data_IF_663452325983
#
_entry.id   IF_663452325983
#
_cell.length_a   1.000
_cell.length_b   1.000
_cell.length_c   1.000
_cell.angle_alpha   90.00
_cell.angle_beta   90.00
_cell.angle_gamma   90.00
#
_symmetry.space_group_name_H-M   'P 1'
#
loop_
_entity.id
_entity.type
_entity.pdbx_description
1 polymer ?
#
# COMPACT_ATOMS: atom_id res chain seq x y z
N UNK A 1 5.30 -12.18 -3.32
CA UNK A 1 4.07 -11.43 -4.21
C UNK A 1 2.73 -10.60 -3.71
N UNK A 2 2.96 -9.62 -3.32
CA UNK A 2 1.95 -8.98 -2.57
C UNK A 2 1.05 -8.92 -3.73
N UNK A 3 -0.29 -9.64 -3.37
CA UNK A 3 -1.34 -8.92 -4.19
C UNK A 3 -2.55 -8.50 -3.87
N UNK A 4 -2.54 -7.37 -4.50
CA UNK A 4 -3.72 -6.49 -4.27
C UNK A 4 -5.31 -7.27 -4.32
N UNK A 5 -6.02 -7.64 -2.98
CA UNK A 5 -7.60 -7.84 -2.80
C UNK A 5 -8.13 -6.68 -2.46
N UNK A 6 -8.79 -5.82 -3.46
CA UNK A 6 -9.36 -4.61 -2.79
C UNK A 6 -10.79 -4.29 -2.95
N UNK A 7 -11.38 -4.27 -1.92
CA UNK A 7 -13.07 -3.23 -2.15
C UNK A 7 -12.77 -2.04 -1.89
N UNK A 8 -13.42 -1.17 -2.46
CA UNK A 8 -13.42 0.64 -2.48
C UNK A 8 -12.15 1.43 -2.11
N UNK A 9 -11.17 0.43 -2.39
CA UNK A 9 -9.66 1.25 -2.72
C UNK A 9 -8.56 0.79 -1.10
N UNK A 10 -9.30 0.01 -0.64
CA UNK A 10 -8.64 -0.42 0.61
C UNK A 10 -8.09 -2.02 0.75
N UNK A 11 -6.92 -2.13 1.17
CA UNK A 11 -5.47 -3.19 0.57
C UNK A 11 -5.16 -3.59 2.35
N UNK A 12 -5.26 -4.83 2.14
CA UNK A 12 -4.46 -5.64 3.25
C UNK A 12 -3.15 -5.79 2.54
N UNK A 13 -2.52 -5.34 3.49
CA UNK A 13 -0.96 -5.73 3.31
C UNK A 13 -0.15 -6.64 4.34
N UNK A 14 0.55 -7.72 3.93
CA UNK A 14 0.77 -8.69 5.23
C UNK A 14 2.44 -8.90 4.83
N UNK A 15 3.49 -8.91 6.20
CA UNK A 15 4.57 -9.04 5.88
C UNK A 15 5.66 -8.45 5.00
N UNK A 16 5.16 -6.92 5.21
CA UNK A 16 6.32 -5.46 4.83
C UNK A 16 6.66 -4.77 6.26
N UNK A 17 7.70 -4.26 5.23
CA UNK A 17 8.65 -3.26 6.19
C UNK A 17 8.83 -2.18 6.24
N UNK A 18 9.23 -1.16 7.50
CA UNK A 18 8.69 0.22 7.34
C UNK A 18 9.77 0.72 6.26
N UNK A 19 9.46 1.89 6.08
CA UNK A 19 9.59 3.24 4.85
C UNK A 19 9.71 1.94 3.19
N UNK A 20 9.20 1.08 3.29
CA UNK A 20 8.97 0.44 1.86
C UNK A 20 8.21 1.15 1.36
N UNK A 21 8.43 1.30 -0.35
CA UNK A 21 7.90 1.99 -1.41
C UNK A 21 7.07 0.94 -1.71
N UNK A 22 6.18 0.89 -2.43
CA UNK A 22 4.89 0.27 -3.44
C UNK A 22 4.82 0.99 -4.30
N UNK A 23 4.66 0.22 -5.77
CA UNK A 23 3.85 1.01 -6.55
C UNK A 23 2.48 0.68 -6.95
N UNK A 24 1.25 1.05 -7.02
CA UNK A 24 -0.27 0.86 -7.30
C UNK A 24 -0.35 1.03 -8.85
N UNK A 25 -0.71 0.17 -9.80
CA UNK A 25 -0.81 0.19 -11.16
C UNK A 25 -2.45 -0.54 -11.44
N UNK A 26 -2.95 0.67 -12.00
CA UNK A 26 -4.55 0.51 -12.46
C UNK A 26 -4.77 0.53 -13.93
N UNK A 27 -5.33 -0.50 -14.61
CA UNK A 27 -5.88 -0.05 -15.84
C UNK A 27 -4.65 0.25 -16.34
N UNK A 28 -4.40 0.69 -17.99
CA UNK A 28 -3.34 0.77 -18.64
C UNK A 28 -2.13 1.48 -18.55
N UNK A 29 -2.42 2.29 -17.66
CA UNK A 29 -1.09 3.44 -17.87
C UNK A 29 -1.16 4.38 -16.22
N UNK A 30 -2.15 4.20 -15.41
CA UNK A 30 -2.23 4.60 -14.47
C UNK A 30 -1.28 4.32 -12.94
N UNK A 31 -0.77 4.83 -12.45
CA UNK A 31 0.08 4.17 -11.50
C UNK A 31 0.44 5.42 -10.74
N UNK A 32 0.61 5.19 -9.35
CA UNK A 32 0.79 5.88 -8.17
C UNK A 32 1.84 5.74 -7.05
N UNK A 33 2.32 6.19 -6.08
CA UNK A 33 3.07 5.39 -5.38
C UNK A 33 3.22 6.25 -3.78
N UNK A 34 3.22 4.96 -3.25
CA UNK A 34 3.17 5.18 -1.36
C UNK A 34 4.25 5.00 -0.81
N UNK A 35 4.72 5.53 0.31
CA UNK A 35 5.46 4.48 1.67
C UNK A 35 4.94 4.38 2.61
N UNK A 36 5.34 3.21 3.17
CA UNK A 36 5.19 2.89 4.69
C UNK A 36 5.81 4.03 5.50
N UNK A 37 5.26 4.09 6.67
CA UNK A 37 6.05 4.92 7.99
C UNK A 37 6.95 3.79 8.46
N UNK A 38 8.19 4.76 8.93
CA UNK A 38 9.25 4.29 9.85
C UNK A 38 8.59 3.28 11.51
N UNK A 39 7.54 3.72 11.85
CA UNK A 39 6.96 2.75 12.46
C UNK A 39 4.78 2.03 11.91
N UNK A 40 5.59 0.77 12.18
CA UNK A 40 4.13 0.10 11.99
C UNK A 40 3.85 -0.96 13.30
N UNK A 41 2.91 -0.57 13.89
CA UNK A 41 2.26 -1.52 14.88
C UNK A 41 1.41 -2.86 13.96
N UNK A 42 1.52 -3.86 14.68
CA UNK A 42 0.50 -5.38 13.91
C UNK A 42 -0.66 -4.57 14.03
N UNK A 43 -1.76 -4.85 13.11
CA UNK A 43 -3.15 -4.40 12.82
C UNK A 43 -3.55 -3.10 13.03
N UNK A 44 -2.49 -2.35 12.33
CA UNK A 44 -3.20 -0.73 12.12
C UNK A 44 -3.65 -0.19 10.89
N UNK A 45 -4.80 0.37 10.62
CA UNK A 45 -5.37 0.84 9.79
C UNK A 45 -5.13 2.20 9.09
N UNK A 46 -4.44 2.46 8.03
CA UNK A 46 -3.69 3.57 7.91
C UNK A 46 -4.14 4.10 6.19
N UNK A 47 -4.10 5.61 6.03
CA UNK A 47 -4.57 6.21 4.91
C UNK A 47 -3.32 6.50 4.36
N UNK A 48 -2.84 6.55 3.08
CA UNK A 48 -1.17 6.43 2.79
C UNK A 48 -1.94 7.49 1.48
N UNK A 49 -0.99 8.72 1.56
CA UNK A 49 -1.24 9.42 0.01
C UNK A 49 -0.85 8.96 -0.99
N UNK A 50 -1.65 8.55 -1.81
CA UNK A 50 -0.73 8.55 -3.51
C UNK A 50 -0.36 9.58 -4.06
N UNK A 51 1.15 9.60 -4.54
CA UNK A 51 1.35 10.30 -5.60
C UNK A 51 1.91 9.56 -6.93
#
# INVERSE_FOLDING_TARGET
RVGMVADEGHVWLGAVEPEQQFRVTWGDNQQCRFSLPSHLENSMQLILPCQ
#
